data_IF_691365180383
#
_entry.id   IF_691365180383
#
_cell.length_a   1.000
_cell.length_b   1.000
_cell.length_c   1.000
_cell.angle_alpha   90.00
_cell.angle_beta   90.00
_cell.angle_gamma   90.00
#
_symmetry.space_group_name_H-M   'P 1'
#
loop_
_entity.id
_entity.type
_entity.pdbx_description
1 polymer ?
#
# COMPACT_ATOMS: atom_id res chain seq x y z
N UNK A 1 12.63 30.77 -43.97
CA UNK A 1 12.47 30.80 -42.60
C UNK A 1 12.95 29.15 -42.60
N UNK A 2 13.52 28.79 -41.62
CA UNK A 2 13.84 27.58 -41.24
C UNK A 2 13.19 27.43 -39.57
N UNK A 3 12.47 26.67 -39.91
CA UNK A 3 11.25 26.38 -38.57
C UNK A 3 12.20 25.62 -37.42
N UNK A 4 12.32 26.27 -36.21
CA UNK A 4 12.60 26.21 -34.80
C UNK A 4 12.17 24.16 -34.72
N UNK A 5 13.06 23.93 -34.98
CA UNK A 5 12.85 22.09 -34.17
C UNK A 5 12.72 22.03 -32.74
N UNK A 6 11.32 21.34 -32.34
CA UNK A 6 11.34 21.50 -30.87
C UNK A 6 12.56 21.30 -30.02
N UNK A 7 12.66 21.96 -28.78
CA UNK A 7 13.65 21.67 -28.11
C UNK A 7 13.43 20.47 -27.35
N UNK A 8 14.73 20.12 -27.59
CA UNK A 8 15.07 18.29 -27.03
C UNK A 8 14.26 18.67 -25.28
N UNK A 9 13.22 17.98 -25.35
CA UNK A 9 13.04 17.75 -23.85
C UNK A 9 14.25 17.32 -23.04
N UNK A 10 14.41 18.27 -22.24
CA UNK A 10 15.68 17.73 -21.26
C UNK A 10 15.21 16.53 -20.15
N UNK A 11 16.08 15.58 -20.34
CA UNK A 11 15.59 14.05 -19.82
C UNK A 11 15.74 14.71 -18.18
N UNK A 12 14.62 14.65 -17.19
CA UNK A 12 14.57 15.11 -15.95
C UNK A 12 15.61 14.03 -15.04
N UNK A 13 16.54 14.97 -13.87
CA UNK A 13 17.73 13.83 -13.13
C UNK A 13 17.23 13.65 -12.45
N UNK A 14 15.49 13.73 -12.11
CA UNK A 14 14.40 13.51 -10.74
C UNK A 14 12.99 13.86 -10.91
N UNK A 15 12.52 12.80 -10.31
CA UNK A 15 11.23 12.40 -10.32
C UNK A 15 10.73 13.65 -9.78
N UNK A 16 9.85 14.91 -9.42
CA UNK A 16 9.56 15.71 -8.98
C UNK A 16 8.93 15.03 -7.25
N UNK A 17 9.10 15.90 -6.42
CA UNK A 17 8.77 15.62 -5.19
C UNK A 17 8.22 17.29 -4.36
N UNK A 18 7.38 16.95 -3.54
CA UNK A 18 7.08 18.26 -2.43
C UNK A 18 8.08 17.85 -1.29
N UNK A 19 8.72 19.44 -1.19
CA UNK A 19 9.22 18.61 0.35
C UNK A 19 8.51 19.05 1.73
N UNK A 20 7.38 19.79 1.47
CA UNK A 20 6.64 19.85 2.90
C UNK A 20 5.36 18.37 2.82
N UNK A 21 5.78 17.80 2.04
CA UNK A 21 4.78 16.40 1.66
C UNK A 21 4.97 15.41 2.58
N UNK A 22 4.51 14.74 3.56
CA UNK A 22 4.95 13.75 4.67
C UNK A 22 4.67 12.47 3.88
N UNK A 23 3.45 12.35 3.16
CA UNK A 23 2.60 11.21 2.47
C UNK A 23 3.10 9.63 3.13
N UNK A 24 2.96 9.29 4.12
CA UNK A 24 3.53 8.87 4.75
C UNK A 24 3.04 6.93 4.06
N UNK A 25 3.74 5.96 4.06
CA UNK A 25 3.68 4.90 3.51
C UNK A 25 3.15 3.77 4.50
N UNK A 26 2.17 3.55 4.20
CA UNK A 26 1.38 2.43 5.00
C UNK A 26 1.56 0.73 3.74
N UNK A 27 1.59 -0.28 4.68
CA UNK A 27 2.12 -1.51 4.02
C UNK A 27 1.38 -2.33 3.23
N UNK A 28 1.42 -2.88 2.62
CA UNK A 28 0.62 -3.40 1.43
C UNK A 28 0.88 -5.80 1.94
N UNK A 29 -0.24 -6.12 2.39
CA UNK A 29 -0.05 -7.15 1.78
C UNK A 29 -0.74 -7.76 0.34
N UNK A 30 0.52 -8.09 -0.12
CA UNK A 30 0.19 -8.47 -1.57
C UNK A 30 -0.83 -9.81 -1.55
N UNK A 31 -1.96 -9.81 -2.02
CA UNK A 31 -2.63 -10.96 -2.94
C UNK A 31 -2.18 -10.68 -4.37
N UNK A 32 -1.45 -11.20 -4.91
CA UNK A 32 -0.50 -11.16 -5.96
C UNK A 32 -1.28 -10.46 -7.01
N UNK A 33 -0.43 -9.48 -7.65
CA UNK A 33 -0.73 -9.05 -9.12
C UNK A 33 -1.24 -10.16 -10.15
N UNK A 34 -2.30 -10.87 -10.49
CA UNK A 34 -2.77 -11.31 -11.39
C UNK A 34 -3.46 -11.19 -12.55
N UNK A 35 -3.33 -11.69 -13.73
CA UNK A 35 -4.38 -10.89 -15.23
C UNK A 35 -5.93 -10.95 -15.17
N UNK A 36 -6.36 -10.96 -13.73
CA UNK A 36 -7.55 -10.51 -13.71
C UNK A 36 -7.52 -9.86 -12.89
N UNK A 37 -7.07 -8.98 -11.42
CA UNK A 37 -6.62 -8.61 -10.95
C UNK A 37 -5.50 -7.70 -11.26
N UNK A 38 -5.14 -7.13 -12.10
CA UNK A 38 -4.53 -6.31 -12.60
C UNK A 38 -3.81 -4.98 -11.75
N UNK A 39 -4.75 -4.82 -10.74
CA UNK A 39 -4.59 -3.61 -9.64
C UNK A 39 -3.94 -4.71 -8.51
N UNK A 40 -3.38 -4.37 -7.77
CA UNK A 40 -2.96 -4.64 -6.53
C UNK A 40 -3.99 -4.02 -5.08
N UNK A 41 -4.96 -4.81 -4.46
CA UNK A 41 -5.88 -5.34 -3.29
C UNK A 41 -5.71 -3.80 -2.99
N UNK A 42 -4.50 -2.92 -2.71
CA UNK A 42 -4.52 -1.84 -1.90
C UNK A 42 -3.66 -0.83 -2.98
N UNK A 43 -3.83 0.28 -3.84
CA UNK A 43 -2.92 1.34 -4.30
C UNK A 43 -2.70 2.32 -2.92
N UNK A 44 -1.86 2.11 -2.71
CA UNK A 44 -1.21 3.11 -1.68
C UNK A 44 -0.02 3.80 -2.62
N UNK A 45 0.07 5.24 -1.94
CA UNK A 45 1.20 5.88 -3.16
C UNK A 45 2.49 5.56 -3.06
N UNK A 46 2.74 4.57 -4.06
CA UNK A 46 4.44 4.52 -3.98
C UNK A 46 5.09 5.55 -3.91
N UNK A 47 6.09 6.00 -3.09
CA UNK A 47 6.91 6.98 -2.72
C UNK A 47 8.42 6.43 -3.65
N UNK A 48 7.52 5.99 -4.99
CA UNK A 48 9.35 5.85 -5.99
C UNK A 48 9.89 7.29 -6.02
N UNK A 49 9.11 8.39 -5.85
CA UNK A 49 9.60 9.70 -5.89
C UNK A 49 10.92 10.11 -4.82
N UNK A 50 10.53 9.64 -3.91
CA UNK A 50 11.71 9.49 -2.45
C UNK A 50 12.79 8.86 -3.00
N UNK A 51 12.70 7.74 -3.36
CA UNK A 51 13.72 6.83 -3.21
C UNK A 51 14.38 6.93 -4.05
N UNK A 52 13.63 7.21 -5.29
CA UNK A 52 14.53 7.91 -6.74
C UNK A 52 15.38 8.96 -6.32
N UNK A 53 15.19 10.34 -5.31
CA UNK A 53 15.77 11.29 -4.60
C UNK A 53 16.51 11.15 -3.44
N UNK A 54 16.29 9.81 -3.21
CA UNK A 54 17.38 9.49 -1.76
C UNK A 54 16.91 10.22 -0.52
N UNK A 55 15.42 10.62 -0.40
CA UNK A 55 14.55 11.31 0.34
C UNK A 55 14.05 10.38 1.40
N UNK A 56 13.98 10.94 2.64
CA UNK A 56 13.04 9.74 3.45
C UNK A 56 11.57 9.85 3.23
N UNK A 57 10.87 7.93 3.31
CA UNK A 57 9.78 7.79 3.42
C UNK A 57 9.46 7.31 5.03
N UNK A 58 8.32 8.00 5.13
CA UNK A 58 7.92 7.68 6.51
C UNK A 58 6.97 6.38 6.58
N UNK A 59 7.29 5.98 7.64
CA UNK A 59 6.57 4.10 8.07
C UNK A 59 5.34 4.30 9.00
N UNK A 60 4.45 3.81 8.42
CA UNK A 60 3.26 3.46 9.14
C UNK A 60 3.26 1.71 9.90
N UNK A 61 2.94 1.77 11.14
CA UNK A 61 3.27 0.51 11.99
C UNK A 61 1.72 0.42 12.27
N UNK A 62 0.92 -1.26 12.17
CA UNK A 62 0.10 -1.69 13.25
C UNK A 62 0.49 -1.06 14.69
N UNK A 63 -0.48 -0.87 15.66
CA UNK A 63 -0.51 -0.68 17.15
C UNK A 63 -0.08 -1.71 17.61
N UNK A 64 -0.27 -2.80 17.54
CA UNK A 64 -0.42 -4.45 17.85
C UNK A 64 0.05 -5.35 16.93
N UNK A 65 0.84 -6.65 17.30
CA UNK A 65 0.72 -7.91 16.82
C UNK A 65 0.03 -8.59 16.64
N UNK A 66 -0.34 -8.91 15.55
CA UNK A 66 -1.70 -9.75 15.83
C UNK A 66 -1.60 -11.09 15.60
N UNK A 67 -2.96 -11.70 15.60
CA UNK A 67 -3.30 -13.27 15.16
C UNK A 67 -3.84 -13.96 16.08
N UNK A 68 -3.65 -15.26 15.41
CA UNK A 68 -5.68 -16.20 15.41
C UNK A 68 -5.10 -17.20 15.74
N UNK A 69 -6.21 -18.11 16.87
CA UNK A 69 -5.86 -19.56 16.64
C UNK A 69 -6.25 -20.81 15.55
N UNK A 70 -5.16 -21.63 15.55
CA UNK A 70 -6.01 -22.08 14.28
C UNK A 70 -5.65 -23.91 14.24
N UNK A 71 -6.22 -25.07 14.90
CA UNK A 71 -5.88 -26.15 14.72
C UNK A 71 -4.78 -26.51 15.64
N UNK A 72 -4.85 -25.77 17.00
CA UNK A 72 -3.87 -25.39 18.52
C UNK A 72 -2.48 -24.92 17.97
N UNK A 73 -2.57 -24.23 17.06
CA UNK A 73 -1.09 -23.58 16.43
C UNK A 73 -2.00 -21.87 17.32
N UNK A 74 -1.22 -20.80 17.05
CA UNK A 74 -1.10 -19.90 16.61
C UNK A 74 -0.85 -19.37 15.04
N UNK A 75 -1.47 -18.57 14.77
CA UNK A 75 -1.37 -18.36 13.43
C UNK A 75 -1.04 -16.58 13.51
N UNK A 76 0.13 -15.84 13.13
CA UNK A 76 0.22 -14.67 12.91
C UNK A 76 1.04 -14.18 11.76
N UNK A 77 1.32 -12.95 11.48
CA UNK A 77 2.37 -12.56 10.57
C UNK A 77 3.89 -12.75 11.43
N UNK A 78 4.88 -13.33 9.82
CA UNK A 78 6.03 -12.30 10.17
C UNK A 78 6.98 -11.25 9.63
N UNK A 79 6.32 -9.96 10.64
CA UNK A 79 6.91 -9.10 10.33
C UNK A 79 8.14 -8.58 10.13
N UNK A 80 9.20 -9.04 10.10
CA UNK A 80 10.14 -8.90 9.84
C UNK A 80 10.25 -9.46 8.04
N UNK A 81 9.83 -10.66 7.32
CA UNK A 81 9.93 -10.63 6.14
C UNK A 81 8.53 -10.31 5.42
N UNK A 82 7.55 -9.59 6.31
CA UNK A 82 6.35 -8.76 5.79
C UNK A 82 6.99 -7.88 4.98
N UNK A 83 7.87 -6.55 6.37
CA UNK A 83 8.22 -5.34 5.85
C UNK A 83 9.52 -6.08 5.30
N UNK A 84 10.11 -6.66 5.13
CA UNK A 84 11.59 -6.92 4.34
C UNK A 84 11.18 -6.80 2.55
N UNK A 85 9.82 -7.97 2.41
CA UNK A 85 9.56 -8.06 1.15
C UNK A 85 8.98 -6.84 0.66
N UNK A 86 8.12 -5.88 1.78
CA UNK A 86 7.58 -4.84 0.84
C UNK A 86 8.82 -3.97 0.24
N UNK A 87 9.64 -3.60 1.39
CA UNK A 87 10.66 -2.57 0.60
C UNK A 87 11.52 -3.18 -0.54
N UNK A 88 11.53 -4.32 -0.77
CA UNK A 88 12.14 -4.90 -1.37
C UNK A 88 11.25 -4.56 -2.86
N UNK A 89 9.58 -5.12 -2.97
CA UNK A 89 8.88 -4.83 -3.90
C UNK A 89 8.64 -3.30 -4.38
N UNK A 90 8.68 -2.42 -3.26
CA UNK A 90 8.83 -0.63 -3.42
C UNK A 90 10.41 -0.60 -4.33
N UNK A 91 11.44 -0.86 -3.66
CA UNK A 91 12.73 -0.68 -4.49
C UNK A 91 12.95 -1.12 -5.59
N UNK A 92 12.22 -2.66 -6.14
CA UNK A 92 12.02 -3.02 -7.59
C UNK A 92 11.21 -2.13 -8.46
N UNK A 93 9.77 -1.72 -8.03
CA UNK A 93 9.36 -0.49 -8.82
C UNK A 93 9.77 0.99 -9.25
N UNK A 94 10.55 1.27 -8.29
CA UNK A 94 11.10 2.26 -7.86
C UNK A 94 12.38 2.26 -9.16
N UNK A 95 13.27 0.75 -9.47
CA UNK A 95 13.91 0.69 -10.18
C UNK A 95 13.46 1.00 -11.33
N UNK A 96 12.66 0.25 -11.54
CA UNK A 96 11.96 -0.22 -12.94
C UNK A 96 11.15 1.85 -13.20
N UNK A 97 10.41 2.19 -12.87
CA UNK A 97 9.58 3.53 -12.91
C UNK A 97 11.20 4.75 -13.11
N UNK A 98 12.00 4.69 -12.53
CA UNK A 98 13.53 5.32 -12.60
C UNK A 98 13.73 5.26 -13.91
N UNK A 99 14.15 3.96 -14.33
CA UNK A 99 14.24 3.80 -15.64
C UNK A 99 13.64 4.30 -16.90
N UNK A 100 12.59 3.93 -16.58
CA UNK A 100 11.74 4.25 -17.38
C UNK A 100 11.19 6.06 -17.94
N UNK A 101 10.97 6.64 -16.42
CA UNK A 101 11.09 8.00 -16.61
C UNK A 101 12.25 9.08 -16.91
N UNK A 102 13.59 8.14 -16.44
CA UNK A 102 14.75 8.93 -15.99
C UNK A 102 16.08 8.61 -17.26
N UNK A 103 15.79 7.29 -17.63
CA UNK A 103 16.26 6.48 -18.50
C UNK A 103 17.58 6.22 -18.41
N UNK A 104 17.96 6.35 -17.12
CA UNK A 104 18.99 5.75 -15.86
C UNK A 104 18.99 4.81 -15.05
N UNK A 105 19.61 4.08 -14.58
CA UNK A 105 19.65 2.97 -13.36
C UNK A 105 19.52 3.35 -11.90
N UNK A 106 18.53 3.27 -11.43
CA UNK A 106 18.75 3.72 -9.97
C UNK A 106 19.99 3.16 -8.95
N UNK A 107 20.85 4.08 -8.44
CA UNK A 107 21.95 3.44 -7.99
C UNK A 107 21.64 3.20 -6.27
N UNK A 108 22.63 2.01 -5.87
CA UNK A 108 22.87 1.64 -5.05
C UNK A 108 22.97 2.54 -3.68
N UNK A 109 23.30 3.91 -4.29
CA UNK A 109 23.55 4.74 -3.01
C UNK A 109 22.72 5.63 -2.67
N UNK A 110 21.82 5.33 -3.77
CA UNK A 110 20.28 6.16 -3.77
C UNK A 110 19.55 5.64 -2.66
N UNK A 111 19.70 4.24 -3.00
CA UNK A 111 19.00 3.22 -2.09
C UNK A 111 19.09 3.68 -0.68
N UNK A 112 20.45 3.08 -0.61
CA UNK A 112 21.07 3.09 0.93
C UNK A 112 20.92 4.19 1.72
N UNK A 113 20.84 5.59 0.90
CA UNK A 113 20.06 6.62 1.84
C UNK A 113 19.04 7.25 1.75
N UNK A 114 18.35 6.99 1.09
CA UNK A 114 16.65 6.56 1.51
C UNK A 114 16.30 5.69 2.65
N UNK A 115 16.26 4.40 2.62
CA UNK A 115 16.92 3.45 3.78
C UNK A 115 17.54 3.97 5.26
N UNK A 116 18.78 4.66 5.12
CA UNK A 116 19.14 5.41 6.28
C UNK A 116 18.38 6.37 7.02
N UNK A 117 17.98 7.07 5.97
CA UNK A 117 17.21 8.30 6.38
C UNK A 117 15.49 8.07 6.79
N UNK A 118 15.29 6.99 6.25
CA UNK A 118 13.39 6.59 6.30
C UNK A 118 13.23 5.70 7.85
N UNK A 119 14.57 4.81 8.12
CA UNK A 119 14.44 3.49 9.41
C UNK A 119 14.62 4.28 10.38
N UNK A 120 14.95 5.41 10.80
CA UNK A 120 14.82 6.38 12.28
C UNK A 120 13.49 7.02 12.53
N UNK A 121 12.21 7.48 11.19
CA UNK A 121 11.38 8.26 11.25
C UNK A 121 10.38 7.23 11.60
N UNK A 122 9.58 8.25 12.40
CA UNK A 122 7.82 7.84 13.01
C UNK A 122 7.37 8.77 12.70
N UNK A 123 5.97 8.13 11.26
CA UNK A 123 4.77 9.29 11.43
C UNK A 123 4.07 9.05 12.74
N UNK A 124 3.90 10.08 13.37
CA UNK A 124 2.85 10.39 14.11
C UNK A 124 1.53 10.04 13.78
N UNK A 125 0.65 9.78 13.79
CA UNK A 125 -0.78 9.36 13.41
C UNK A 125 -1.01 8.26 13.33
N UNK A 126 -1.55 8.44 14.37
CA UNK A 126 -2.84 7.09 15.43
C UNK A 126 -3.77 6.14 15.04
N UNK A 127 -4.47 7.08 13.93
CA UNK A 127 -5.30 6.80 13.54
C UNK A 127 -5.01 5.19 12.06
N UNK A 128 -4.12 6.07 11.42
CA UNK A 128 -3.32 4.82 10.07
C UNK A 128 -2.77 4.05 11.23
N UNK A 129 -2.21 3.76 12.07
CA UNK A 129 -2.04 2.84 13.26
C UNK A 129 -2.75 1.92 13.45
N UNK A 130 -3.88 2.42 13.39
CA UNK A 130 -5.18 1.82 13.97
C UNK A 130 -5.79 0.89 12.36
N UNK A 131 -5.31 1.74 11.63
CA UNK A 131 -6.46 1.60 10.27
C UNK A 131 -5.66 -0.15 9.57
N UNK A 132 -4.26 -0.10 10.09
CA UNK A 132 -3.47 -0.86 9.68
C UNK A 132 -3.39 -1.86 10.10
N UNK A 133 -3.91 -2.09 11.69
CA UNK A 133 -4.24 -3.19 13.01
C UNK A 133 -5.53 -3.88 11.97
N UNK A 134 -6.52 -3.09 11.63
CA UNK A 134 -7.33 -3.37 10.81
C UNK A 134 -7.41 -4.09 9.98
N UNK A 135 -6.52 -3.59 8.37
CA UNK A 135 -6.38 -4.38 7.41
C UNK A 135 -5.62 -5.82 8.12
N UNK A 136 -4.54 -5.75 8.86
CA UNK A 136 -4.06 -7.57 8.61
C UNK A 136 -4.68 -7.92 9.82
N UNK A 137 -6.20 -7.29 10.46
CA UNK A 137 -6.89 -8.31 11.24
C UNK A 137 -7.24 -8.84 9.99
N UNK A 138 -8.16 -8.08 9.53
CA UNK A 138 -9.74 -8.67 8.53
C UNK A 138 -8.78 -9.71 7.44
N UNK A 139 -7.22 -9.39 7.06
CA UNK A 139 -6.52 -10.10 6.29
C UNK A 139 -6.57 -11.82 6.82
N UNK A 140 -5.80 -11.63 8.06
CA UNK A 140 -5.82 -12.98 8.92
C UNK A 140 -7.32 -13.65 9.00
N UNK A 141 -8.08 -12.89 9.27
CA UNK A 141 -9.32 -13.37 9.48
C UNK A 141 -9.72 -14.31 8.20
N UNK A 142 -9.81 -13.72 6.91
CA UNK A 142 -9.88 -14.60 5.92
C UNK A 142 -9.10 -15.66 5.56
N UNK A 143 -7.67 -15.48 5.44
CA UNK A 143 -6.95 -16.28 5.46
C UNK A 143 -7.37 -17.85 6.25
N UNK A 144 -7.36 -17.20 7.51
CA UNK A 144 -8.37 -18.59 8.60
C UNK A 144 -9.55 -19.05 8.18
N UNK A 145 -10.52 -18.07 7.69
CA UNK A 145 -11.56 -18.66 7.12
C UNK A 145 -11.28 -19.48 5.77
N UNK A 146 -10.57 -19.05 5.13
CA UNK A 146 -10.27 -19.86 4.08
C UNK A 146 -9.68 -21.16 4.35
N UNK A 147 -8.84 -21.41 5.73
CA UNK A 147 -8.42 -22.42 5.70
C UNK A 147 -9.34 -23.52 6.56
N UNK A 148 -10.32 -22.77 7.36
CA UNK A 148 -11.88 -23.44 7.66
C UNK A 148 -12.60 -24.45 6.46
N UNK A 149 -12.70 -23.46 5.53
CA UNK A 149 -13.85 -23.47 4.71
C UNK A 149 -12.93 -24.48 3.33
N UNK A 150 -11.85 -24.34 3.09
CA UNK A 150 -11.56 -24.49 1.93
C UNK A 150 -12.40 -23.96 0.52
N UNK A 151 -12.66 -23.16 1.00
CA UNK A 151 -13.27 -21.95 -0.38
C UNK A 151 -12.62 -20.45 -0.40
N UNK A 152 -11.83 -20.44 -1.06
CA UNK A 152 -11.30 -19.16 -1.21
C UNK A 152 -12.17 -18.14 -1.70
N UNK A 153 -13.03 -17.94 -2.53
CA UNK A 153 -13.47 -16.87 -3.53
C UNK A 153 -14.49 -16.97 -1.80
N UNK A 154 -15.21 -17.42 -1.15
CA UNK A 154 -15.97 -16.74 -0.02
C UNK A 154 -15.50 -16.03 0.70
N UNK A 155 -14.28 -16.40 1.23
CA UNK A 155 -13.44 -16.03 2.05
C UNK A 155 -13.02 -13.97 1.09
N UNK A 156 -12.53 -14.37 0.33
CA UNK A 156 -12.02 -13.51 -0.45
C UNK A 156 -13.14 -12.37 -0.36
N UNK A 157 -14.39 -12.91 -0.97
CA UNK A 157 -15.26 -11.90 -1.08
C UNK A 157 -15.42 -10.91 0.72
N UNK A 158 -15.67 -11.99 1.53
CA UNK A 158 -16.27 -11.36 2.77
C UNK A 158 -14.96 -10.04 3.37
N UNK A 159 -13.39 -10.93 2.78
CA UNK A 159 -12.73 -9.77 3.03
C UNK A 159 -12.86 -8.24 2.46
N UNK A 160 -12.70 -8.30 0.87
CA UNK A 160 -12.97 -7.13 0.17
C UNK A 160 -14.50 -6.44 0.57
N UNK A 161 -15.65 -7.42 1.21
CA UNK A 161 -16.69 -6.61 1.83
C UNK A 161 -16.11 -5.78 2.74
N UNK A 162 -16.13 -6.39 4.17
CA UNK A 162 -15.03 -5.73 4.93
C UNK A 162 -14.40 -4.69 5.02
N UNK A 163 -13.75 -4.66 3.99
CA UNK A 163 -12.89 -3.58 3.47
C UNK A 163 -13.39 -2.25 2.72
N UNK A 164 -14.60 -2.70 2.20
CA UNK A 164 -15.23 -1.73 1.34
C UNK A 164 -16.35 -0.70 2.67
N UNK A 165 -16.71 -1.50 3.60
CA UNK A 165 -17.42 -1.05 4.23
C UNK A 165 -16.57 0.12 5.55
N UNK A 166 -15.67 -0.59 6.15
CA UNK A 166 -14.40 0.29 6.81
C UNK A 166 -13.91 1.87 6.00
N UNK A 167 -13.78 1.45 4.82
CA UNK A 167 -13.11 2.60 4.09
C UNK A 167 -14.21 3.69 4.15
N UNK A 168 -15.60 3.12 3.28
CA UNK A 168 -16.80 4.10 3.39
C UNK A 168 -17.16 4.64 4.52
N UNK A 169 -16.75 3.72 6.09
CA UNK A 169 -16.94 4.40 7.19
C UNK A 169 -16.15 5.32 7.75
N UNK A 170 -14.73 5.28 7.46
CA UNK A 170 -13.48 6.01 7.53
C UNK A 170 -13.76 7.31 6.92
N UNK A 171 -14.42 8.16 5.65
CA UNK A 171 -14.71 8.34 4.30
C UNK A 171 -15.78 9.65 5.03
N UNK A 172 -17.13 8.33 5.73
CA UNK A 172 -18.21 9.17 6.28
C UNK A 172 -17.87 10.03 7.41
N UNK A 173 -16.74 9.46 8.52
CA UNK A 173 -16.59 10.00 9.70
C UNK A 173 -15.68 11.12 9.23
N UNK A 174 -14.77 11.38 8.25
CA UNK A 174 -14.36 12.45 8.02
C UNK A 174 -13.45 12.83 8.56
N UNK A 175 -12.71 12.32 9.56
CA UNK A 175 -12.09 12.61 10.59
C UNK A 175 -11.04 11.98 10.90
N UNK A 176 -9.53 12.76 11.49
CA UNK A 176 -8.49 11.86 11.61
C UNK A 176 -7.33 12.44 12.33
N UNK A 177 -6.93 11.21 13.29
CA UNK A 177 -6.60 11.46 14.27
C UNK A 177 -4.77 11.52 14.39
N UNK A 178 -4.43 12.54 15.04
CA UNK A 178 -2.91 12.61 14.76
C UNK A 178 -1.83 13.72 15.92
N UNK A 179 -0.82 13.56 15.69
CA UNK A 179 -0.07 14.56 16.80
C UNK A 179 0.39 15.73 16.03
N UNK A 180 0.66 16.79 16.45
CA UNK A 180 0.67 18.54 16.13
C UNK A 180 1.60 18.94 17.17
N UNK A 181 2.62 19.22 17.28
CA UNK A 181 3.38 19.91 18.44
C UNK A 181 3.09 19.26 19.65
N UNK A 182 3.09 17.57 20.01
CA UNK A 182 3.27 16.90 20.58
C UNK A 182 1.59 16.79 21.32
N UNK A 183 1.04 16.85 20.77
CA UNK A 183 -0.69 17.07 21.57
C UNK A 183 -1.34 15.95 20.41
N UNK A 184 -2.36 14.97 21.10
CA UNK A 184 -2.89 14.67 20.13
C UNK A 184 -4.38 15.50 19.37
N UNK A 185 -4.16 15.91 18.27
CA UNK A 185 -5.36 17.01 17.15
C UNK A 185 -5.93 15.86 16.71
N UNK A 186 -7.52 16.28 16.66
CA UNK A 186 -8.53 15.55 15.63
C UNK A 186 -8.71 16.84 14.46
N UNK A 187 -8.57 16.48 13.17
CA UNK A 187 -8.44 17.55 12.14
C UNK A 187 -9.80 16.48 11.26
N UNK A 188 -10.01 17.46 9.85
CA UNK A 188 -11.22 16.93 8.86
C UNK A 188 -10.43 16.41 7.84
N UNK A 189 -10.73 15.39 7.11
CA UNK A 189 -10.09 14.86 5.69
C UNK A 189 -10.59 15.47 4.51
N UNK A 190 -11.62 16.34 4.88
CA UNK A 190 -11.60 16.89 3.26
C UNK A 190 -13.08 18.24 3.94
N UNK A 191 -13.41 18.81 3.34
CA UNK A 191 -14.39 19.86 3.23
C UNK A 191 -15.71 19.89 1.94
N UNK A 192 -16.98 19.81 2.58
CA UNK A 192 -18.00 20.10 1.59
C UNK A 192 -18.07 21.20 1.00
N UNK A 193 -17.84 21.69 0.32
CA UNK A 193 -18.40 22.65 -0.76
C UNK A 193 -19.47 22.52 -2.29
N UNK A 194 -20.92 23.06 -1.82
CA UNK A 194 -22.10 22.89 -2.72
C UNK A 194 -21.88 21.24 -3.28
N UNK A 195 -22.02 20.50 -2.52
CA UNK A 195 -22.09 19.08 -2.82
C UNK A 195 -20.69 18.42 -3.45
N UNK A 196 -19.46 19.16 -3.34
CA UNK A 196 -18.67 18.33 -3.62
C UNK A 196 -17.53 18.23 -2.57
N UNK A 197 -16.81 17.23 -2.90
CA UNK A 197 -16.00 16.97 -1.85
C UNK A 197 -14.73 17.26 -2.37
N UNK A 198 -13.66 18.33 -1.14
CA UNK A 198 -12.20 19.11 -1.25
C UNK A 198 -11.05 18.43 -0.25
N UNK A 199 -10.28 17.35 -0.52
CA UNK A 199 -9.73 16.86 0.06
C UNK A 199 -8.94 18.12 1.00
N UNK A 200 -8.84 17.66 2.53
CA UNK A 200 -7.84 18.70 3.68
C UNK A 200 -6.77 18.55 3.81
N UNK A 201 -5.79 19.44 3.85
CA UNK A 201 -4.34 18.98 4.29
C UNK A 201 -3.68 19.39 5.40
N UNK A 202 -3.61 18.02 6.28
CA UNK A 202 -2.72 18.61 7.50
C UNK A 202 -2.08 18.20 7.91
N UNK A 203 -1.41 18.83 8.76
CA UNK A 203 0.02 18.65 9.63
C UNK A 203 0.23 18.14 10.64
N UNK A 204 0.84 16.94 10.65
CA UNK A 204 0.86 15.80 11.88
C UNK A 204 3.06 15.83 11.78
N UNK A 205 3.08 15.68 13.44
CA UNK A 205 4.44 15.22 13.55
C UNK A 205 5.28 14.30 13.58
N UNK A 206 6.11 14.22 12.92
CA UNK A 206 7.46 13.26 12.96
C UNK A 206 8.52 13.00 13.74
N UNK A 207 8.69 11.82 14.28
CA UNK A 207 9.70 12.02 15.21
C UNK A 207 10.90 11.16 14.78
N UNK A 208 12.44 11.88 14.56
CA UNK A 208 13.49 11.24 13.93
C UNK A 208 14.15 10.78 15.64
N UNK A 209 13.91 9.60 15.90
CA UNK A 209 14.99 8.55 16.86
C UNK A 209 16.42 9.10 17.53
N UNK A 210 16.71 8.95 16.07
CA UNK A 210 18.76 8.89 15.95
C UNK A 210 19.00 10.47 16.48
N UNK A 211 18.08 11.46 16.30
CA UNK A 211 18.44 12.83 16.04
C UNK A 211 17.75 13.45 17.34
N UNK A 212 16.79 12.78 18.27
CA UNK A 212 15.78 13.40 19.14
C UNK A 212 15.22 14.49 18.98
N UNK A 213 14.51 14.38 17.56
CA UNK A 213 14.09 15.36 16.79
C UNK A 213 12.55 15.67 16.33
N UNK A 214 11.53 16.34 16.64
CA UNK A 214 10.79 16.70 15.48
C UNK A 214 10.43 17.20 14.63
N UNK A 215 9.97 16.77 13.33
CA UNK A 215 9.76 17.64 12.34
C UNK A 215 8.35 17.90 12.05
N UNK A 216 7.88 18.02 11.20
CA UNK A 216 6.02 18.73 10.34
C UNK A 216 6.27 18.22 9.25
N UNK A 217 5.38 17.56 9.13
CA UNK A 217 5.49 17.27 7.57
C UNK A 217 3.61 17.18 7.23
N UNK A 218 3.16 17.39 5.91
CA UNK A 218 1.44 17.55 5.57
C UNK A 218 1.21 16.43 4.84
N UNK A 219 -0.02 15.77 4.76
CA UNK A 219 -0.88 14.90 4.28
C UNK A 219 -2.00 15.07 3.72
N UNK A 220 -2.98 14.44 2.61
CA UNK A 220 -3.88 14.86 2.47
C UNK A 220 -4.49 12.95 2.91
N UNK A 221 -5.24 12.48 3.69
CA UNK A 221 -5.53 11.77 4.68
C UNK A 221 -6.93 11.19 3.96
N UNK A 222 -7.54 11.88 3.30
CA UNK A 222 -8.58 10.90 2.33
C UNK A 222 -7.90 10.17 1.22
N UNK A 223 -7.12 10.65 0.33
CA UNK A 223 -6.61 9.60 -0.64
C UNK A 223 -6.03 8.28 -0.05
N UNK A 224 -5.82 8.28 1.13
CA UNK A 224 -5.74 6.83 1.53
C UNK A 224 -6.80 5.96 1.19
N UNK A 225 -8.29 6.28 2.12
CA UNK A 225 -9.09 5.99 2.05
C UNK A 225 -10.08 5.76 0.78
N UNK A 226 -10.25 6.56 -0.30
CA UNK A 226 -10.32 6.93 -1.42
C UNK A 226 -9.31 5.99 -2.38
N UNK A 227 -8.54 5.87 -2.77
CA UNK A 227 -7.40 4.86 -3.03
C UNK A 227 -7.84 3.62 -2.84
N UNK A 228 -8.29 2.81 -1.56
CA UNK A 228 -8.39 1.33 -0.65
C UNK A 228 -9.58 1.05 -1.44
N UNK A 229 -10.52 2.30 -1.34
CA UNK A 229 -11.87 2.28 -1.46
C UNK A 229 -12.22 1.71 -2.92
N UNK A 230 -11.56 2.42 -3.70
CA UNK A 230 -11.79 2.54 -5.11
C UNK A 230 -11.00 0.64 -5.80
N UNK A 231 -9.95 0.70 -5.10
CA UNK A 231 -9.40 -1.03 -5.50
C UNK A 231 -10.27 -2.13 -4.64
N UNK A 232 -10.91 -1.62 -3.78
CA UNK A 232 -11.65 -3.05 -3.05
C UNK A 232 -12.99 -3.11 -4.40
N UNK A 233 -13.77 -1.94 -4.32
CA UNK A 233 -14.11 -2.09 -5.35
C UNK A 233 -14.69 -2.42 -6.92
N UNK A 234 -13.21 -2.02 -7.14
CA UNK A 234 -12.43 -2.88 -8.50
C UNK A 234 -12.77 -4.61 -8.21
N UNK A 235 -12.12 -5.07 -7.13
CA UNK A 235 -11.88 -6.55 -6.72
C UNK A 235 -13.34 -7.25 -6.57
N UNK A 236 -14.35 -6.46 -6.21
CA UNK A 236 -15.67 -7.06 -5.95
C UNK A 236 -15.98 -7.42 -6.98
N UNK A 237 -15.87 -6.38 -7.87
CA UNK A 237 -16.41 -6.14 -9.25
C UNK A 237 -15.82 -7.49 -10.49
N UNK A 238 -14.62 -7.60 -10.22
CA UNK A 238 -13.62 -9.13 -10.74
C UNK A 238 -14.44 -10.19 -10.14
N UNK A 239 -14.14 -10.23 -8.65
CA UNK A 239 -14.36 -11.27 -8.00
C UNK A 239 -15.97 -11.95 -8.62
N UNK A 240 -17.02 -11.35 -8.41
CA UNK A 240 -18.42 -11.56 -8.47
C UNK A 240 -18.60 -12.34 -10.11
N UNK A 241 -17.71 -11.15 -11.06
CA UNK A 241 -17.70 -11.83 -12.72
C UNK A 241 -17.63 -13.29 -12.50
N UNK A 242 -16.01 -13.22 -12.28
CA UNK A 242 -15.22 -14.39 -11.67
C UNK A 242 -16.40 -15.71 -11.23
N UNK A 243 -17.51 -15.47 -10.86
CA UNK A 243 -17.90 -16.15 -9.66
C UNK A 243 -19.87 -16.64 -10.21
N UNK A 244 -19.81 -15.56 -11.69
CA UNK A 244 -21.08 -15.40 -12.35
C UNK A 244 -22.08 -14.96 -11.66
N UNK A 245 -22.22 -13.90 -10.71
CA UNK A 245 -22.77 -13.55 -9.85
C UNK A 245 -23.45 -11.65 -10.24
N UNK A 246 -22.42 -11.40 -11.09
CA UNK A 246 -22.78 -10.10 -11.43
C UNK A 246 -23.89 -9.86 -12.27
N UNK A 247 -24.55 -9.03 -11.93
CA UNK A 247 -26.02 -8.93 -12.78
C UNK A 247 -25.08 -7.39 -13.55
N UNK A 248 -25.58 -7.45 -14.77
CA UNK A 248 -25.25 -6.52 -15.94
C UNK A 248 -25.90 -4.86 -15.85
N UNK A 249 -26.51 -4.82 -14.70
CA UNK A 249 -27.71 -3.94 -14.32
C UNK A 249 -26.80 -2.84 -13.94
N UNK A 250 -25.55 -3.69 -12.64
CA UNK A 250 -24.40 -2.52 -11.63
C UNK A 250 -23.74 -1.74 -12.38
N UNK A 251 -23.76 -1.88 -13.98
CA UNK A 251 -22.47 -1.27 -14.70
C UNK A 251 -22.88 0.24 -14.63
N UNK A 252 -24.22 0.92 -14.65
CA UNK A 252 -24.35 2.17 -14.32
C UNK A 252 -24.52 2.82 -13.01
N UNK A 253 -24.61 2.19 -11.87
CA UNK A 253 -24.75 2.72 -10.51
C UNK A 253 -23.75 2.86 -9.55
N UNK A 254 -22.43 1.47 -10.21
CA UNK A 254 -21.57 1.57 -9.42
C UNK A 254 -20.46 2.99 -9.80
N UNK A 255 -20.60 3.57 -11.37
CA UNK A 255 -20.07 4.15 -12.40
C UNK A 255 -20.64 5.68 -12.00
N UNK A 256 -21.66 5.99 -11.69
CA UNK A 256 -22.42 6.98 -10.85
C UNK A 256 -22.40 7.46 -9.84
N UNK A 257 -21.75 6.71 -8.97
CA UNK A 257 -21.62 6.95 -7.48
C UNK A 257 -19.97 7.63 -6.95
N UNK A 258 -19.12 7.22 -8.51
CA UNK A 258 -17.63 7.67 -8.34
C UNK A 258 -17.79 8.62 -9.26
N UNK A 259 -18.48 8.66 -10.73
CA UNK A 259 -18.58 9.78 -11.63
C UNK A 259 -18.98 11.19 -11.34
N UNK A 260 -19.60 11.25 -10.29
CA UNK A 260 -20.26 12.71 -9.39
C UNK A 260 -18.96 13.64 -9.51
N UNK A 261 -17.87 12.90 -9.10
CA UNK A 261 -16.38 13.43 -8.61
C UNK A 261 -15.10 13.83 -9.78
N UNK A 262 -15.48 13.26 -11.00
CA UNK A 262 -14.48 12.92 -12.36
C UNK A 262 -15.01 13.33 -13.49
N UNK A 263 -15.80 14.69 -13.99
CA UNK A 263 -16.01 14.92 -15.31
C UNK A 263 -14.24 15.84 -15.63
N UNK A 264 -13.53 14.16 -16.25
CA UNK A 264 -12.40 15.06 -16.93
C UNK A 264 -11.83 13.54 -16.75
N UNK A 265 -11.63 12.33 -17.64
CA UNK A 265 -10.72 11.57 -18.51
C UNK A 265 -10.89 10.70 -19.28
N UNK A 266 -11.87 11.03 -20.49
CA UNK A 266 -12.05 10.19 -21.35
C UNK A 266 -10.91 9.59 -22.24
N UNK A 267 -10.52 8.98 -22.70
CA UNK A 267 -9.95 8.19 -24.01
C UNK A 267 -8.42 7.87 -23.35
N UNK A 268 -8.63 6.61 -23.01
CA UNK A 268 -7.37 5.36 -22.81
C UNK A 268 -7.59 4.45 -23.64
N UNK A 269 -6.91 3.81 -24.68
CA UNK A 269 -6.85 3.03 -25.77
C UNK A 269 -7.15 1.09 -25.55
N UNK A 270 -7.81 0.74 -26.55
CA UNK A 270 -7.86 -0.74 -25.96
C UNK A 270 -6.57 -1.30 -26.52
N UNK A 271 -6.30 -2.06 -25.23
CA UNK A 271 -4.80 -2.88 -25.94
C UNK A 271 -5.51 -4.31 -24.81
N UNK A 272 -6.26 -4.99 -24.70
CA UNK A 272 -7.16 -6.26 -24.62
C UNK A 272 -7.42 -6.96 -25.93
N UNK A 273 -5.89 -7.71 -25.45
CA UNK A 273 -5.39 -9.45 -26.65
C UNK A 273 -4.94 -10.08 -26.29
N UNK A 274 -3.92 -9.88 -24.93
CA UNK A 274 -2.53 -10.44 -24.74
C UNK A 274 -2.52 -11.20 -23.33
N UNK A 275 -3.42 -11.52 -22.64
CA UNK A 275 -3.60 -12.09 -20.97
C UNK A 275 -4.25 -13.29 -21.51
N UNK A 276 -3.57 -14.27 -21.92
CA UNK A 276 -4.52 -15.67 -21.55
C UNK A 276 -3.33 -16.56 -21.43
N UNK A 277 -3.41 -16.97 -20.16
CA UNK A 277 -3.09 -17.98 -18.82
C UNK A 277 -2.03 -18.02 -17.66
N UNK A 278 -2.77 -17.26 -17.16
CA UNK A 278 -1.94 -16.77 -15.63
C UNK A 278 -2.37 -16.94 -14.37
N UNK A 279 -2.23 -18.04 -13.33
CA UNK A 279 -2.65 -18.84 -12.28
C UNK A 279 -3.40 -18.04 -11.26
N UNK A 280 -4.59 -18.33 -10.77
CA UNK A 280 -5.36 -17.79 -10.05
C UNK A 280 -5.27 -17.55 -8.89
N UNK A 281 -5.46 -15.98 -7.99
CA UNK A 281 -5.39 -15.72 -6.63
C UNK A 281 -5.33 -17.23 -5.61
N UNK A 282 -4.17 -17.19 -4.71
CA UNK A 282 -3.93 -18.07 -4.06
C UNK A 282 -3.27 -17.85 -2.68
N UNK A 283 -4.02 -18.42 -1.83
CA UNK A 283 -3.36 -18.01 0.09
C UNK A 283 -2.44 -18.84 -0.04
N UNK A 284 -2.19 -19.61 -1.81
CA UNK A 284 -0.83 -20.59 -1.55
C UNK A 284 0.52 -19.76 -1.94
N UNK A 285 0.32 -19.20 -2.75
CA UNK A 285 1.76 -18.28 -3.02
C UNK A 285 1.84 -17.54 -1.45
N UNK A 286 1.11 -16.75 -0.84
CA UNK A 286 1.56 -16.15 0.46
C UNK A 286 2.07 -17.33 1.76
N UNK A 287 1.40 -18.38 1.52
CA UNK A 287 1.95 -19.60 2.43
C UNK A 287 3.39 -19.97 2.02
N UNK A 288 3.77 -20.43 0.87
CA UNK A 288 4.93 -20.05 0.13
C UNK A 288 5.93 -19.34 0.34
N UNK A 289 5.36 -17.62 0.06
CA UNK A 289 6.40 -16.49 0.68
C UNK A 289 6.61 -17.20 2.49
N UNK A 290 6.06 -17.33 3.45
CA UNK A 290 6.37 -17.42 4.76
C UNK A 290 5.79 -16.06 5.36
N UNK A 291 5.01 -15.52 4.71
CA UNK A 291 4.72 -14.21 5.26
C UNK A 291 3.71 -14.54 6.55
N UNK A 292 2.80 -15.32 6.53
CA UNK A 292 2.29 -15.98 7.98
C UNK A 292 2.93 -16.84 8.03
N UNK A 293 2.96 -16.97 9.69
CA UNK A 293 3.81 -18.09 10.24
C UNK A 293 2.65 -18.95 10.76
N UNK A 294 2.72 -20.24 11.33
CA UNK A 294 1.91 -21.27 12.00
C UNK A 294 3.29 -21.58 13.48
N UNK A 295 3.22 -21.33 14.21
CA UNK A 295 4.09 -20.81 15.57
C UNK A 295 3.05 -21.73 16.89
N UNK A 296 4.00 -22.15 17.69
CA UNK A 296 3.86 -22.82 19.60
C UNK A 296 2.71 -21.53 19.86
N UNK A 297 1.71 -21.79 20.72
CA UNK A 297 1.32 -20.70 21.98
C UNK A 297 2.87 -20.19 22.85
N UNK A 298 3.57 -20.95 23.12
CA UNK A 298 4.91 -20.34 23.62
C UNK A 298 5.94 -19.85 23.06
N UNK A 299 6.10 -19.87 21.24
CA UNK A 299 6.59 -19.05 20.99
C UNK A 299 6.27 -17.98 20.57
N UNK A 300 4.73 -17.87 19.96
CA UNK A 300 4.46 -16.06 20.08
C UNK A 300 4.07 -16.07 21.29
N UNK A 301 4.54 -16.10 22.54
CA UNK A 301 4.96 -15.29 23.82
C UNK A 301 5.89 -15.19 24.00
N UNK A 302 6.87 -15.33 23.07
CA UNK A 302 8.27 -15.10 23.38
C UNK A 302 8.72 -14.23 22.37
N UNK A 303 7.72 -13.88 21.06
CA UNK A 303 8.17 -12.93 20.10
C UNK A 303 8.13 -11.19 20.48
N UNK A 304 9.39 -10.28 19.93
CA UNK A 304 9.36 -9.17 19.67
C UNK A 304 7.42 -8.39 19.54
N UNK A 305 6.54 -7.57 20.46
CA UNK A 305 5.54 -7.26 20.63
C UNK A 305 5.55 -5.56 19.58
N UNK A 306 6.86 -5.31 19.58
CA UNK A 306 6.67 -3.79 19.09
C UNK A 306 7.64 -4.33 17.81
N UNK A 307 6.25 -4.03 16.53
CA UNK A 307 7.08 -4.63 15.37
C UNK A 307 7.75 -3.33 14.37
N UNK A 308 7.60 -2.61 15.45
CA UNK A 308 8.69 -1.45 15.16
C UNK A 308 10.46 -1.73 15.82
N UNK A 309 10.30 -2.58 16.65
CA UNK A 309 11.60 -3.05 16.88
C UNK A 309 12.22 -3.92 15.75
N UNK A 310 11.39 -5.08 15.44
CA UNK A 310 11.25 -5.84 14.80
C UNK A 310 11.71 -5.24 12.99
N UNK A 311 11.12 -4.20 12.65
CA UNK A 311 11.64 -3.69 11.50
C UNK A 311 13.25 -2.31 11.84
N UNK A 312 13.17 -2.36 12.70
CA UNK A 312 14.41 -1.99 12.78
C UNK A 312 15.82 -2.55 12.99
N UNK A 313 15.67 -4.25 12.72
CA UNK A 313 16.52 -5.21 12.93
C UNK A 313 16.58 -5.34 11.14
N UNK A 314 15.96 -4.76 10.31
CA UNK A 314 15.74 -5.06 9.05
C UNK A 314 17.37 -3.81 8.34
N UNK A 315 18.28 -4.63 7.47
CA UNK A 315 19.26 -4.58 7.11
C UNK A 315 19.21 -3.95 5.64
N UNK A 316 20.04 -3.14 5.03
CA UNK A 316 19.66 -3.03 3.24
C UNK A 316 20.28 -3.97 2.75
N UNK A 317 20.81 -5.17 3.13
CA UNK A 317 20.88 -7.00 2.17
C UNK A 317 20.20 -7.48 2.45
N UNK A 318 18.75 -7.04 2.98
CA UNK A 318 16.99 -7.66 3.02
C UNK A 318 16.54 -7.00 2.39
N UNK A 319 16.85 -5.89 1.66
CA UNK A 319 15.91 -5.27 0.99
C UNK A 319 16.57 -5.28 -0.72
N UNK A 320 17.47 -5.01 -1.23
CA UNK A 320 18.28 -5.03 -2.27
C UNK A 320 18.01 -6.61 -3.00
N UNK A 321 17.44 -6.45 -4.13
CA UNK A 321 16.76 -7.61 -4.76
C UNK A 321 18.31 -7.66 -5.90
N UNK A 322 18.99 -8.49 -5.93
CA UNK A 322 20.18 -9.06 -6.61
C UNK A 322 19.84 -8.60 -8.02
N UNK A 323 20.95 -7.63 -8.75
CA UNK A 323 20.52 -7.28 -10.42
C UNK A 323 20.56 -8.51 -11.77
N UNK A 324 21.25 -9.38 -11.10
CA UNK A 324 20.85 -11.07 -11.93
C UNK A 324 19.52 -11.39 -11.68
N UNK A 325 18.63 -11.16 -10.64
CA UNK A 325 17.09 -11.62 -10.51
C UNK A 325 16.13 -10.89 -11.70
N UNK A 326 16.49 -9.60 -11.71
CA UNK A 326 15.88 -8.67 -12.53
C UNK A 326 15.44 -9.56 -14.20
N UNK A 327 16.34 -10.57 -14.67
CA UNK A 327 16.10 -11.46 -15.73
C UNK A 327 14.61 -12.44 -15.25
N UNK A 328 14.95 -12.92 -14.31
CA UNK A 328 13.74 -14.11 -13.88
C UNK A 328 12.05 -13.35 -13.69
N UNK A 329 12.24 -12.49 -13.00
CA UNK A 329 11.08 -11.31 -13.00
C UNK A 329 10.12 -10.79 -13.92
N UNK A 330 10.70 -11.03 -15.24
CA UNK A 330 10.48 -10.66 -16.35
C UNK A 330 9.83 -12.20 -17.28
N UNK A 331 10.18 -13.49 -16.83
CA UNK A 331 10.07 -14.50 -17.06
C UNK A 331 8.31 -15.23 -16.18
N UNK A 332 7.56 -14.58 -15.55
CA UNK A 332 6.26 -15.09 -14.94
C UNK A 332 5.26 -13.89 -15.03
#
# INVERSE_FOLDING_TARGET
MFSKLPSSKKIPSKIPSRSSDGAPMIFFIDIFPSEMLSNPIMPLPMRIDKISNGEPTLTIFPEDVYSKTYNGQVITYNYHKLYSHFFQNLVYFAKKKYRELVHRKLTKDKIQKWWEKSKPLIAQIPDYSRDMTFILKSYLDAYVDFLNSQNSDQALLLYIKTMIDYCQKRIDENTIQLYYKGKIKEDRMYKIKKEHYFPDIVEFDIVNELENKTYRKAVVPIMFYDDLLECFLYNDMQLKKKLGIYEEDEEEEVIDEVNDNKKSLAEQPKEEQNYREMETISFEKIIESNLIIHISPEEFKSMPKNIREIVNEIELSDILIDDEDELDLNSF
#
